data_IF_543249924853
#
_entry.id   IF_543249924853
#
_cell.length_a   1.000
_cell.length_b   1.000
_cell.length_c   1.000
_cell.angle_alpha   90.00
_cell.angle_beta   90.00
_cell.angle_gamma   90.00
#
_symmetry.space_group_name_H-M   'P 1'
#
loop_
_entity.id
_entity.type
_entity.pdbx_description
1 polymer ?
#
# COMPACT_ATOMS: atom_id res chain seq x y z
N UNK A 1 -15.51 -23.75 -1.22
CA UNK A 1 -14.45 -22.65 -2.06
C UNK A 1 -15.65 -21.29 -2.22
N UNK A 2 -15.48 -20.05 -1.48
CA UNK A 2 -16.43 -19.04 -2.22
C UNK A 2 -16.19 -19.13 -3.62
N UNK A 3 -16.75 -18.03 -4.35
CA UNK A 3 -16.63 -17.91 -5.79
C UNK A 3 -16.00 -16.47 -5.97
N UNK A 4 -15.38 -16.44 -6.79
CA UNK A 4 -14.97 -15.16 -7.72
C UNK A 4 -15.36 -13.86 -7.00
N UNK A 5 -16.70 -13.99 -7.02
CA UNK A 5 -17.42 -12.63 -6.78
C UNK A 5 -17.75 -12.29 -5.16
N UNK A 6 -17.53 -13.10 -4.51
CA UNK A 6 -17.73 -13.30 -2.95
C UNK A 6 -16.05 -13.03 -2.50
N UNK A 7 -15.15 -13.91 -2.81
CA UNK A 7 -13.58 -13.50 -2.78
C UNK A 7 -13.73 -11.66 -3.08
N UNK A 8 -13.88 -11.73 -3.82
CA UNK A 8 -13.75 -9.67 -4.42
C UNK A 8 -14.48 -9.00 -3.34
N UNK A 9 -15.55 -9.22 -2.93
CA UNK A 9 -16.44 -8.65 -2.32
C UNK A 9 -15.83 -8.92 -0.67
N UNK A 10 -15.66 -9.83 -0.55
CA UNK A 10 -14.53 -9.81 1.13
C UNK A 10 -13.47 -9.30 0.89
N UNK A 11 -12.34 -8.74 -0.25
CA UNK A 11 -11.46 -7.93 0.14
C UNK A 11 -11.79 -6.79 0.18
N UNK A 12 -12.90 -6.34 -0.32
CA UNK A 12 -13.23 -4.79 -0.69
C UNK A 12 -14.36 -4.13 0.48
N UNK A 13 -14.60 -5.08 1.20
CA UNK A 13 -15.03 -4.79 2.61
C UNK A 13 -14.20 -4.81 3.71
N UNK A 14 -13.11 -5.83 3.35
CA UNK A 14 -11.93 -4.98 4.37
C UNK A 14 -10.84 -4.43 3.99
N UNK A 15 -10.91 -3.73 2.80
CA UNK A 15 -10.30 -2.22 2.90
C UNK A 15 -11.22 -1.28 2.76
N UNK A 16 -12.69 -1.72 3.73
CA UNK A 16 -13.77 -0.43 3.48
C UNK A 16 -14.07 0.22 2.42
N UNK A 17 -13.84 -0.22 1.27
CA UNK A 17 -14.63 0.40 -0.06
C UNK A 17 -15.83 0.56 -0.38
N UNK A 18 -16.51 1.31 -0.37
CA UNK A 18 -17.91 1.44 -1.19
C UNK A 18 -17.66 1.07 -3.21
N UNK A 19 -18.84 0.79 -3.40
CA UNK A 19 -19.16 0.21 -4.54
C UNK A 19 -19.17 1.51 -5.20
N UNK A 20 -19.35 2.78 -4.49
CA UNK A 20 -19.55 3.82 -5.53
C UNK A 20 -18.07 4.50 -5.76
N UNK A 21 -17.06 4.23 -4.91
CA UNK A 21 -15.62 4.66 -4.72
C UNK A 21 -14.80 4.15 -6.04
N UNK A 22 -15.59 2.40 -6.31
CA UNK A 22 -14.44 1.26 -7.45
C UNK A 22 -15.50 1.46 -8.63
N UNK A 23 -16.43 2.27 -8.49
CA UNK A 23 -17.05 1.80 -9.73
C UNK A 23 -17.13 3.02 -10.98
N UNK A 24 -16.76 2.74 -12.21
CA UNK A 24 -16.25 3.80 -12.69
C UNK A 24 -17.04 3.64 -14.33
N UNK A 25 -16.69 4.23 -14.96
CA UNK A 25 -16.74 4.15 -17.17
C UNK A 25 -17.03 2.48 -17.70
N UNK A 26 -15.88 1.89 -17.06
CA UNK A 26 -15.77 0.74 -17.63
C UNK A 26 -16.43 -0.42 -16.86
N UNK A 27 -16.97 -0.40 -15.27
CA UNK A 27 -17.71 -1.16 -14.48
C UNK A 27 -18.11 -0.44 -13.53
N UNK A 28 -19.80 -0.54 -13.80
CA UNK A 28 -20.90 0.32 -13.17
C UNK A 28 -21.18 -0.17 -11.65
N UNK A 29 -21.61 0.50 -10.41
CA UNK A 29 -22.12 0.42 -9.06
C UNK A 29 -23.53 -1.42 -9.39
N UNK A 30 -23.68 -1.21 -10.53
CA UNK A 30 -24.63 -2.55 -10.36
C UNK A 30 -24.72 -3.55 -10.77
N UNK A 31 -23.20 -3.81 -11.81
CA UNK A 31 -22.55 -4.69 -12.34
C UNK A 31 -21.57 -4.85 -10.95
N UNK A 32 -21.16 -4.41 -10.54
CA UNK A 32 -19.92 -5.02 -9.64
C UNK A 32 -20.90 -5.53 -8.15
N UNK A 33 -21.37 -5.10 -7.96
CA UNK A 33 -23.31 -5.45 -7.03
C UNK A 33 -23.54 -6.75 -7.19
N UNK A 34 -23.79 -7.11 -8.94
CA UNK A 34 -24.42 -8.46 -9.43
C UNK A 34 -23.13 -9.51 -9.59
N UNK A 35 -21.87 -8.54 -9.62
CA UNK A 35 -20.83 -9.72 -9.53
C UNK A 35 -20.56 -10.23 -8.16
N UNK A 36 -20.45 -9.38 -7.44
CA UNK A 36 -20.79 -9.73 -6.28
C UNK A 36 -21.39 -10.92 -5.02
N UNK A 37 -22.68 -10.73 -5.95
CA UNK A 37 -23.57 -12.13 -5.32
C UNK A 37 -23.93 -12.92 -6.36
N UNK A 38 -22.61 -13.54 -7.45
CA UNK A 38 -23.02 -14.57 -8.43
C UNK A 38 -24.25 -14.47 -9.25
N UNK A 39 -24.55 -13.16 -9.30
CA UNK A 39 -25.38 -12.97 -10.72
C UNK A 39 -24.82 -12.49 -12.04
N UNK A 40 -23.54 -12.04 -12.13
CA UNK A 40 -23.00 -12.12 -13.31
C UNK A 40 -21.86 -12.20 -13.56
N UNK A 41 -20.92 -12.89 -14.46
CA UNK A 41 -19.70 -12.85 -14.40
C UNK A 41 -18.72 -11.78 -15.43
N UNK A 42 -17.83 -11.62 -14.95
CA UNK A 42 -17.20 -10.67 -15.65
C UNK A 42 -15.95 -11.33 -16.77
N UNK A 43 -15.81 -10.22 -17.64
CA UNK A 43 -14.83 -10.37 -18.50
C UNK A 43 -13.14 -10.20 -17.45
N UNK A 44 -12.15 -11.05 -17.91
CA UNK A 44 -11.09 -10.76 -17.44
C UNK A 44 -10.24 -9.54 -17.16
N UNK A 45 -10.40 -8.47 -18.44
CA UNK A 45 -10.25 -7.06 -18.01
C UNK A 45 -10.88 -6.67 -17.01
N UNK A 46 -12.08 -6.80 -17.13
CA UNK A 46 -12.93 -5.78 -16.44
C UNK A 46 -12.70 -6.35 -14.64
N UNK A 47 -12.47 -7.61 -14.45
CA UNK A 47 -11.82 -8.49 -13.44
C UNK A 47 -11.20 -7.75 -12.81
N UNK A 48 -9.52 -7.90 -13.62
CA UNK A 48 -8.06 -7.26 -13.24
C UNK A 48 -8.32 -5.56 -13.39
N UNK A 49 -9.15 -5.19 -13.88
CA UNK A 49 -9.51 -3.34 -13.37
C UNK A 49 -10.02 -3.00 -12.36
N UNK A 50 -10.99 -3.88 -11.68
CA UNK A 50 -11.80 -3.83 -10.37
C UNK A 50 -10.50 -4.27 -9.26
N UNK A 51 -9.52 -5.72 -9.65
CA UNK A 51 -8.53 -5.33 -8.53
C UNK A 51 -7.85 -4.10 -8.62
N UNK A 52 -7.02 -3.78 -9.56
CA UNK A 52 -6.85 -2.15 -9.50
C UNK A 52 -7.90 -1.29 -8.67
N UNK A 53 -8.70 -0.89 -8.63
CA UNK A 53 -9.79 -0.07 -7.84
C UNK A 53 -9.95 -0.50 -6.57
N UNK A 54 -9.86 -1.83 -5.62
CA UNK A 54 -9.68 -2.08 -4.93
C UNK A 54 -7.88 -2.17 -4.48
N UNK A 55 -7.20 -1.91 -5.12
CA UNK A 55 -5.66 -1.65 -4.80
C UNK A 55 -5.09 -3.32 -4.23
N UNK A 56 -5.39 -4.40 -5.08
CA UNK A 56 -5.21 -6.15 -4.75
C UNK A 56 -4.83 -6.52 -5.77
N UNK A 57 -3.91 -7.16 -5.41
CA UNK A 57 -3.30 -8.31 -6.49
C UNK A 57 -3.71 -9.52 -7.07
N UNK A 58 -3.71 -9.48 -8.25
CA UNK A 58 -3.90 -11.34 -8.55
C UNK A 58 -3.40 -12.16 -7.91
N UNK A 59 -2.28 -12.24 -7.26
CA UNK A 59 -1.24 -13.22 -5.96
C UNK A 59 -2.36 -12.97 -5.25
N UNK A 60 -2.27 -11.87 -4.21
CA UNK A 60 -3.45 -11.68 -3.12
C UNK A 60 -4.49 -12.50 -3.48
N UNK A 61 -4.91 -11.83 -4.46
CA UNK A 61 -6.68 -12.33 -4.43
C UNK A 61 -7.04 -13.68 -5.21
N UNK A 62 -6.23 -14.59 -5.58
CA UNK A 62 -6.18 -15.84 -5.71
C UNK A 62 -5.61 -16.66 -4.54
N UNK A 63 -4.42 -16.50 -3.60
CA UNK A 63 -4.00 -16.97 -2.52
C UNK A 63 -5.02 -17.13 -1.63
N UNK A 64 -5.99 -15.95 -1.47
CA UNK A 64 -7.48 -15.95 -0.62
C UNK A 64 -7.82 -17.18 -0.89
N UNK A 65 -8.37 -16.74 -2.54
CA UNK A 65 -9.81 -17.57 -3.14
C UNK A 65 -9.76 -18.89 -3.35
N UNK A 66 -8.37 -19.48 -3.22
CA UNK A 66 -8.01 -20.97 -3.33
C UNK A 66 -7.75 -21.48 -1.61
N UNK A 67 -8.33 -20.97 -0.65
CA UNK A 67 -8.17 -20.98 0.66
C UNK A 67 -6.80 -21.13 1.46
N UNK A 68 -6.14 -20.38 1.45
CA UNK A 68 -4.77 -20.77 1.68
C UNK A 68 -4.00 -22.03 1.89
N UNK A 69 -3.67 -21.64 0.68
CA UNK A 69 -3.54 -23.40 -0.50
C UNK A 69 -3.13 -24.36 0.89
N UNK A 70 -3.41 -25.94 1.04
CA UNK A 70 -2.75 -26.56 2.09
C UNK A 70 -1.38 -27.00 1.86
N UNK A 71 -0.40 -26.19 0.44
CA UNK A 71 1.19 -26.49 0.39
C UNK A 71 1.19 -25.10 -0.35
N UNK A 72 3.03 -24.68 0.32
CA UNK A 72 3.64 -23.59 -0.20
C UNK A 72 3.98 -23.59 -1.50
N UNK A 73 3.67 -24.51 -2.56
CA UNK A 73 3.82 -24.62 -3.62
C UNK A 73 3.45 -23.97 -4.99
N UNK A 74 2.48 -23.19 -5.00
CA UNK A 74 1.56 -22.36 -5.83
C UNK A 74 2.32 -21.04 -5.65
N UNK A 75 2.94 -20.47 -4.84
CA UNK A 75 3.78 -19.00 -4.73
C UNK A 75 4.88 -19.14 -5.60
N UNK A 76 5.78 -20.29 -5.75
CA UNK A 76 6.74 -20.62 -6.49
C UNK A 76 6.17 -20.77 -8.09
N UNK A 77 5.24 -21.02 -8.27
CA UNK A 77 4.53 -20.83 -10.07
C UNK A 77 4.87 -19.22 -10.72
N UNK A 78 4.05 -18.67 -9.45
CA UNK A 78 3.97 -17.24 -10.14
C UNK A 78 4.86 -16.57 -9.09
N UNK A 79 6.01 -16.46 -9.98
CA UNK A 79 6.84 -15.09 -9.46
C UNK A 79 5.82 -13.57 -9.44
N UNK A 80 5.82 -12.66 -8.32
CA UNK A 80 5.47 -11.62 -7.60
C UNK A 80 5.72 -10.73 -9.03
N UNK A 81 6.22 -10.87 -10.15
CA UNK A 81 6.79 -10.10 -11.34
C UNK A 81 6.02 -9.60 -12.33
N UNK A 82 4.70 -9.15 -11.95
CA UNK A 82 3.70 -9.01 -13.10
C UNK A 82 2.78 -7.52 -12.29
N UNK A 83 2.42 -7.77 -11.27
CA UNK A 83 1.08 -7.19 -10.84
C UNK A 83 1.53 -5.60 -10.65
N UNK A 84 2.46 -5.43 -10.98
CA UNK A 84 2.92 -3.87 -9.90
C UNK A 84 3.51 -2.78 -10.53
N UNK A 85 3.76 -2.87 -11.65
CA UNK A 85 3.64 -1.58 -12.14
C UNK A 85 3.19 -0.49 -12.39
N UNK A 86 1.83 -0.54 -12.42
CA UNK A 86 1.02 0.63 -12.55
C UNK A 86 0.72 1.34 -10.43
N UNK A 87 0.90 0.66 -9.45
CA UNK A 87 -0.11 0.61 -8.51
C UNK A 87 1.29 1.35 -7.76
N UNK A 88 2.45 0.61 -7.73
CA UNK A 88 3.39 0.73 -6.88
C UNK A 88 4.37 1.90 -7.69
N UNK A 89 4.49 2.18 -8.58
CA UNK A 89 5.54 2.94 -9.57
C UNK A 89 5.93 4.26 -8.81
N UNK A 90 4.49 4.92 -8.53
CA UNK A 90 4.27 5.95 -7.61
C UNK A 90 5.57 5.69 -6.26
N UNK A 91 5.52 4.52 -5.55
CA UNK A 91 5.66 4.38 -4.52
C UNK A 91 7.59 4.31 -4.87
N UNK A 92 7.98 3.70 -6.00
CA UNK A 92 9.69 3.11 -6.15
C UNK A 92 9.79 4.69 -6.76
N UNK A 93 9.56 5.62 -7.33
CA UNK A 93 9.89 6.98 -7.71
C UNK A 93 9.97 7.40 -6.74
N UNK A 94 8.81 7.73 -5.95
CA UNK A 94 8.96 8.67 -4.73
C UNK A 94 9.53 8.49 -3.77
N UNK A 95 10.34 6.71 -3.91
CA UNK A 95 11.43 6.83 -2.66
C UNK A 95 13.10 6.75 -3.38
N UNK A 96 13.19 6.49 -4.48
CA UNK A 96 14.35 7.23 -5.19
C UNK A 96 14.44 8.89 -5.37
N UNK A 97 13.94 9.50 -5.54
CA UNK A 97 13.96 10.88 -5.34
C UNK A 97 14.33 11.41 -4.16
N UNK A 98 13.15 10.76 -3.17
CA UNK A 98 13.65 11.09 -1.72
C UNK A 98 14.82 10.52 -1.67
N UNK A 99 15.33 9.50 -1.63
CA UNK A 99 16.49 9.05 -1.54
C UNK A 99 18.22 9.45 -1.94
N UNK A 100 17.82 10.26 -3.03
CA UNK A 100 18.59 11.45 -3.80
C UNK A 100 18.63 12.09 -2.91
N UNK A 101 17.65 12.94 -2.44
CA UNK A 101 17.83 14.44 -1.81
C UNK A 101 18.98 14.48 -1.04
N UNK A 102 19.55 15.25 -1.18
CA UNK A 102 20.51 16.03 -0.08
C UNK A 102 19.88 17.67 0.40
N UNK A 103 19.78 17.57 1.61
CA UNK A 103 19.46 18.73 2.15
C UNK A 103 19.95 20.22 1.78
N UNK A 104 21.17 20.15 1.29
CA UNK A 104 22.05 21.38 0.83
C UNK A 104 22.60 20.91 -0.39
N UNK A 105 21.34 20.38 -1.46
CA UNK A 105 21.90 20.54 -2.69
C UNK A 105 20.09 20.59 -3.16
N UNK A 106 20.14 22.41 -3.99
CA UNK A 106 18.95 23.13 -4.17
C UNK A 106 18.45 22.27 -5.59
N UNK A 107 18.46 21.83 -6.24
CA UNK A 107 18.01 20.95 -7.53
C UNK A 107 17.56 19.73 -7.11
N UNK A 108 18.14 18.84 -5.93
CA UNK A 108 17.71 17.56 -5.81
C UNK A 108 16.30 17.81 -4.73
N UNK A 109 16.33 18.88 -3.85
CA UNK A 109 15.31 19.14 -3.16
C UNK A 109 13.73 19.90 -3.70
N UNK A 110 14.07 20.76 -4.67
CA UNK A 110 13.08 21.22 -6.03
C UNK A 110 12.63 19.95 -6.70
N UNK A 111 13.57 18.97 -6.97
CA UNK A 111 12.57 17.57 -7.52
C UNK A 111 11.81 16.44 -6.32
N UNK A 112 12.26 16.92 -5.68
CA UNK A 112 11.34 16.51 -4.43
C UNK A 112 9.81 17.29 -3.95
N UNK A 113 9.95 18.70 -4.42
CA UNK A 113 8.97 19.40 -4.02
C UNK A 113 8.24 19.47 -5.44
N UNK A 114 8.67 19.68 -6.48
CA UNK A 114 8.10 18.95 -7.68
C UNK A 114 7.16 18.11 -7.88
N UNK A 115 7.93 16.50 -7.43
CA UNK A 115 7.23 15.51 -7.04
C UNK A 115 6.10 15.10 -6.31
N UNK A 116 6.55 15.98 -4.82
CA UNK A 116 4.95 15.95 -3.97
C UNK A 116 4.56 17.22 -4.56
N UNK A 117 4.43 17.74 -5.16
CA UNK A 117 3.31 18.74 -5.94
C UNK A 117 2.24 18.25 -7.00
N UNK A 118 3.26 17.26 -7.59
CA UNK A 118 2.49 16.59 -8.61
C UNK A 118 1.04 15.09 -8.41
N UNK A 119 2.03 14.45 -6.95
CA UNK A 119 1.19 13.89 -6.43
C UNK A 119 0.26 13.84 -5.77
N UNK A 120 0.08 15.34 -4.91
CA UNK A 120 -0.71 16.17 -4.32
C UNK A 120 -1.84 16.53 -5.71
N UNK A 121 -1.69 17.18 -6.49
CA UNK A 121 -2.51 17.43 -7.45
C UNK A 121 -3.28 16.41 -8.31
N UNK A 122 -2.47 14.88 -8.18
CA UNK A 122 -2.99 13.98 -9.17
C UNK A 122 -4.16 13.06 -7.53
N UNK A 123 -3.50 13.02 -6.11
CA UNK A 123 -4.72 12.77 -5.57
C UNK A 123 -6.16 13.83 -5.39
N UNK A 124 -5.86 14.79 -6.15
CA UNK A 124 -6.96 16.45 -6.08
C UNK A 124 -7.96 15.44 -7.28
N UNK A 125 -7.34 15.26 -8.09
CA UNK A 125 -8.08 15.17 -9.85
C UNK A 125 -8.35 13.74 -9.47
N UNK A 126 -8.29 13.08 -8.58
CA UNK A 126 -8.32 11.31 -9.18
C UNK A 126 -8.36 10.96 -7.18
N UNK A 127 -9.21 11.35 -6.70
CA UNK A 127 -8.88 11.30 -4.91
C UNK A 127 -9.07 9.83 -4.70
N UNK A 128 -8.92 8.55 -5.28
CA UNK A 128 -8.59 7.42 -4.95
C UNK A 128 -7.88 7.15 -3.57
N UNK A 129 -8.53 6.14 -2.70
CA UNK A 129 -7.34 5.79 -1.62
C UNK A 129 -5.33 6.05 -2.10
N UNK A 130 -5.40 4.97 -3.07
CA UNK A 130 -4.19 4.87 -3.49
C UNK A 130 -3.41 6.30 -3.72
N UNK A 131 -3.83 7.21 -4.39
CA UNK A 131 -2.98 8.80 -4.46
C UNK A 131 -3.41 9.62 -3.15
N UNK A 132 -4.31 9.53 -2.85
CA UNK A 132 -4.44 9.73 -1.36
C UNK A 132 -3.10 9.65 -0.58
N UNK A 133 -2.72 8.12 -0.29
CA UNK A 133 -1.93 7.49 0.65
C UNK A 133 -0.32 8.38 -0.07
N UNK A 134 -0.20 7.77 -1.37
CA UNK A 134 0.83 8.71 -2.09
C UNK A 134 1.49 9.93 -1.74
N UNK A 135 0.28 10.67 -1.70
CA UNK A 135 0.47 12.25 -1.94
C UNK A 135 1.13 12.38 0.19
N UNK A 136 -0.05 11.70 0.71
CA UNK A 136 0.40 11.79 1.96
C UNK A 136 1.53 11.75 2.64
N UNK A 137 2.15 10.55 1.83
CA UNK A 137 3.39 10.22 2.41
C UNK A 137 4.40 10.58 1.70
N UNK A 138 4.51 11.18 0.76
CA UNK A 138 5.36 12.17 -0.17
C UNK A 138 5.95 13.39 0.29
N UNK A 139 4.71 14.19 1.02
CA UNK A 139 4.30 15.15 1.75
C UNK A 139 4.89 15.32 3.21
N UNK A 140 4.70 13.88 3.47
CA UNK A 140 5.89 13.81 4.96
C UNK A 140 7.11 13.50 4.98
N UNK A 141 7.84 13.28 3.36
CA UNK A 141 9.10 13.11 3.19
C UNK A 141 9.45 13.79 3.38
N UNK A 142 8.71 15.62 2.62
CA UNK A 142 8.76 15.93 2.53
C UNK A 142 9.36 17.50 3.39
N UNK A 143 8.30 16.88 4.51
CA UNK A 143 8.12 17.62 6.40
C UNK A 143 9.72 17.33 6.70
N UNK A 144 9.81 16.27 6.87
CA UNK A 144 10.71 15.35 7.10
C UNK A 144 12.17 15.56 6.43
N UNK A 145 12.45 16.14 5.44
CA UNK A 145 13.49 16.68 4.72
C UNK A 145 13.88 18.13 4.99
N UNK A 146 13.07 18.44 5.69
CA UNK A 146 12.84 19.90 5.94
C UNK A 146 13.28 20.06 7.65
N UNK A 147 13.37 19.38 8.44
CA UNK A 147 13.44 18.98 10.03
C UNK A 147 12.15 19.31 10.51
N UNK A 148 10.86 19.23 10.13
CA UNK A 148 9.98 19.49 10.20
C UNK A 148 8.79 18.36 10.27
N UNK A 149 9.60 17.96 12.13
CA UNK A 149 9.31 16.40 12.59
C UNK A 149 8.16 16.35 12.81
N UNK A 150 6.91 16.85 14.02
CA UNK A 150 5.66 17.69 14.13
C UNK A 150 4.84 17.55 13.17
N UNK A 151 5.25 17.97 11.85
CA UNK A 151 4.17 18.03 10.62
C UNK A 151 4.21 17.10 9.90
N UNK A 152 5.29 16.23 9.60
CA UNK A 152 5.61 15.09 9.20
C UNK A 152 4.83 13.99 9.53
N UNK A 153 4.65 13.72 11.08
CA UNK A 153 3.93 13.04 11.81
C UNK A 153 2.45 13.44 11.38
N UNK A 154 1.97 14.69 11.99
CA UNK A 154 0.60 15.09 11.18
C UNK A 154 0.19 14.60 9.83
N UNK A 155 0.81 14.65 9.06
CA UNK A 155 0.86 15.10 7.56
C UNK A 155 0.98 13.65 7.07
N UNK A 156 1.62 12.57 7.73
CA UNK A 156 1.05 11.19 7.57
C UNK A 156 0.16 10.44 8.30
N UNK A 157 -0.41 10.86 9.20
CA UNK A 157 -1.55 10.61 9.99
C UNK A 157 -2.61 10.05 8.90
N UNK A 158 -3.36 10.46 7.98
CA UNK A 158 -4.16 9.59 7.20
C UNK A 158 -3.98 8.50 6.49
N UNK A 159 -2.88 8.18 6.65
CA UNK A 159 -2.15 7.01 6.00
C UNK A 159 -2.02 5.91 7.20
N UNK A 160 -1.65 6.44 8.56
CA UNK A 160 -1.94 5.80 9.47
C UNK A 160 -3.38 5.34 9.78
N UNK A 161 -4.23 6.13 9.40
CA UNK A 161 -5.80 5.88 9.81
C UNK A 161 -6.30 4.62 8.64
N UNK A 162 -5.60 5.14 7.89
CA UNK A 162 -6.11 3.88 7.27
C UNK A 162 -5.41 2.93 7.87
N UNK A 163 -4.05 2.21 7.70
CA UNK A 163 -3.33 1.27 7.81
C UNK A 163 -4.21 0.41 8.97
N UNK A 164 -4.56 1.34 9.98
CA UNK A 164 -5.15 0.80 11.66
C UNK A 164 -6.43 0.52 11.07
N UNK A 165 -7.55 1.23 9.72
CA UNK A 165 -8.87 0.75 9.28
C UNK A 165 -9.15 -0.65 8.69
N UNK A 166 -8.16 -0.57 8.27
CA UNK A 166 -8.30 -2.25 6.95
C UNK A 166 -8.33 -3.37 8.04
N UNK A 167 -9.45 -4.37 7.68
CA UNK A 167 -9.35 -5.62 8.49
C UNK A 167 -8.24 -6.62 8.39
N UNK A 168 -7.56 -6.70 7.61
CA UNK A 168 -6.39 -7.73 7.10
C UNK A 168 -5.45 -6.94 6.36
N UNK A 169 -4.13 -6.75 6.12
CA UNK A 169 -3.09 -6.11 5.49
C UNK A 169 -2.76 -7.64 4.92
N UNK A 170 -3.15 -6.83 3.04
CA UNK A 170 -2.18 -7.75 2.15
C UNK A 170 -0.95 -7.31 1.96
N UNK A 171 -0.40 -7.34 0.76
CA UNK A 171 0.81 -7.22 -0.03
C UNK A 171 0.76 -5.12 0.02
N UNK A 172 -0.33 -4.89 -0.19
CA UNK A 172 0.08 -3.24 -0.33
C UNK A 172 0.03 -2.95 1.21
N UNK A 173 -0.64 -2.86 2.00
CA UNK A 173 -0.77 -2.54 3.62
C UNK A 173 0.75 -2.67 3.80
N UNK A 174 1.27 -4.31 3.89
CA UNK A 174 2.47 -4.41 4.11
C UNK A 174 3.55 -3.40 3.29
N UNK A 175 3.63 -2.80 2.07
CA UNK A 175 4.69 -1.85 1.56
C UNK A 175 4.59 -0.60 2.12
N UNK A 176 3.16 -0.09 2.02
CA UNK A 176 2.92 1.08 2.91
C UNK A 176 3.18 1.37 4.30
N UNK A 177 3.52 0.11 4.65
CA UNK A 177 3.90 0.05 6.52
C UNK A 177 4.95 1.10 6.28
N UNK A 178 6.38 -0.14 5.27
CA UNK A 178 7.71 -0.03 5.57
C UNK A 178 8.22 1.39 4.83
N UNK A 179 7.06 1.86 4.01
CA UNK A 179 7.31 3.56 3.46
C UNK A 179 6.90 4.60 4.49
N UNK A 180 6.41 4.36 5.52
CA UNK A 180 5.90 5.04 6.44
C UNK A 180 6.62 5.02 7.71
N UNK A 181 7.93 4.62 7.57
CA UNK A 181 8.48 4.36 8.81
C UNK A 181 9.44 5.35 9.15
N UNK A 182 10.55 6.31 8.05
CA UNK A 182 11.00 7.01 8.21
C UNK A 182 10.29 8.51 8.64
N UNK A 183 8.91 8.78 8.51
CA UNK A 183 8.07 9.50 8.86
C UNK A 183 7.22 9.37 9.49
N UNK A 184 6.55 8.37 10.49
CA UNK A 184 5.54 8.38 11.78
C UNK A 184 6.37 8.39 12.77
N UNK A 185 5.22 8.53 13.74
CA UNK A 185 5.68 8.90 15.22
C UNK A 185 6.06 6.97 15.49
N UNK A 186 7.27 7.42 16.37
CA UNK A 186 7.64 5.89 16.67
C UNK A 186 6.96 5.08 17.45
N UNK A 187 6.22 5.61 18.50
CA UNK A 187 5.06 4.69 19.03
C UNK A 187 3.85 3.87 18.40
N UNK A 188 3.20 5.15 17.35
CA UNK A 188 2.78 4.35 16.06
C UNK A 188 3.27 3.31 15.39
N UNK A 189 4.45 3.51 15.07
CA UNK A 189 4.84 2.53 14.62
C UNK A 189 5.25 1.08 15.36
N UNK A 190 5.46 1.32 16.35
CA UNK A 190 5.55 0.23 17.46
C UNK A 190 3.73 -0.69 17.50
N UNK A 191 3.17 -0.28 17.67
CA UNK A 191 1.76 -0.68 17.38
C UNK A 191 1.22 -1.26 16.20
N UNK A 192 1.90 -0.24 15.22
CA UNK A 192 1.58 -1.36 13.52
C UNK A 192 2.30 -2.50 13.24
N UNK A 193 3.97 -2.40 13.91
CA UNK A 193 4.93 -3.40 13.40
C UNK A 193 4.36 -4.88 14.16
N UNK A 194 3.51 -4.99 15.33
CA UNK A 194 2.87 -6.54 15.52
C UNK A 194 2.10 -7.05 14.30
N UNK A 195 1.28 -6.16 14.13
CA UNK A 195 0.57 -6.12 13.22
C UNK A 195 1.04 -6.52 11.59
N UNK A 196 1.98 -5.59 11.25
CA UNK A 196 3.17 -5.99 10.29
C UNK A 196 3.64 -7.55 10.15
N UNK A 197 3.92 -7.85 11.66
CA UNK A 197 4.80 -9.52 11.76
C UNK A 197 3.68 -10.48 11.66
N UNK A 198 2.58 -10.53 11.92
CA UNK A 198 1.55 -11.19 11.90
C UNK A 198 0.92 -11.87 10.52
N UNK A 199 1.11 -10.45 9.66
CA UNK A 199 0.38 -10.74 8.53
C UNK A 199 1.74 -11.17 7.52
N UNK A 200 2.95 -10.25 7.62
CA UNK A 200 4.05 -11.14 6.64
C UNK A 200 4.07 -12.35 6.73
N UNK A 201 4.32 -13.54 7.77
CA UNK A 201 4.25 -14.80 7.93
C UNK A 201 3.61 -15.07 7.27
N UNK A 202 2.70 -14.95 7.00
CA UNK A 202 1.46 -15.61 5.96
C UNK A 202 1.82 -15.29 4.34
N UNK A 203 3.53 -14.38 3.67
CA UNK A 203 4.28 -14.68 2.79
C UNK A 203 5.50 -15.32 2.84
N UNK A 204 6.03 -15.32 3.87
CA UNK A 204 7.24 -16.58 4.49
C UNK A 204 7.51 -17.30 3.21
N UNK A 205 6.56 -18.24 2.14
CA UNK A 205 6.83 -18.44 1.12
C UNK A 205 7.28 -18.34 -0.30
N UNK A 206 7.46 -16.88 -0.16
CA UNK A 206 7.57 -15.96 -1.13
C UNK A 206 9.07 -14.99 -0.85
N UNK A 207 9.97 -14.99 -1.71
CA UNK A 207 11.30 -14.57 -1.70
C UNK A 207 10.81 -12.98 -1.25
N UNK A 208 9.99 -12.19 -2.25
CA UNK A 208 10.01 -11.07 -2.14
C UNK A 208 9.12 -10.55 -0.69
N UNK A 209 8.81 -11.43 -0.04
CA UNK A 209 8.17 -10.99 1.17
C UNK A 209 9.19 -11.19 2.49
N UNK A 210 10.10 -12.00 2.28
CA UNK A 210 10.98 -11.66 3.11
C UNK A 210 11.94 -10.78 3.30
N UNK A 211 12.02 -9.91 1.58
CA UNK A 211 13.10 -8.77 2.04
C UNK A 211 12.22 -7.60 2.01
N UNK A 212 10.92 -7.56 2.13
CA UNK A 212 9.93 -6.74 2.65
C UNK A 212 10.02 -6.59 4.31
N UNK A 213 9.94 -8.03 4.97
CA UNK A 213 10.49 -8.44 6.18
C UNK A 213 11.53 -7.72 6.87
N UNK A 214 12.40 -8.06 6.09
CA UNK A 214 13.65 -7.57 6.71
C UNK A 214 13.88 -6.11 6.09
N UNK A 215 13.36 -5.29 5.43
CA UNK A 215 13.40 -3.86 5.34
C UNK A 215 12.50 -3.28 6.27
N UNK A 216 11.55 -3.71 6.83
CA UNK A 216 10.64 -3.30 7.86
C UNK A 216 11.50 -3.38 8.75
N UNK A 217 12.27 -4.47 9.43
CA UNK A 217 12.58 -5.12 10.65
C UNK A 217 13.87 -3.83 10.68
N UNK A 218 14.64 -4.08 9.85
CA UNK A 218 16.02 -2.66 9.43
C UNK A 218 15.95 -1.37 9.84
N UNK A 219 14.71 -1.04 9.41
CA UNK A 219 14.52 0.41 8.79
C UNK A 219 13.90 0.85 10.33
N UNK A 220 12.74 -0.13 11.19
CA UNK A 220 12.25 -0.26 12.75
C UNK A 220 13.58 0.39 13.13
N UNK A 221 14.58 -0.69 13.17
CA UNK A 221 15.88 -0.83 14.21
C UNK A 221 16.57 0.42 14.32
N UNK A 222 17.23 0.59 13.24
CA UNK A 222 17.36 2.07 12.35
C UNK A 222 17.11 3.29 13.42
N UNK A 223 15.16 3.83 12.97
CA UNK A 223 14.88 4.51 13.34
C UNK A 223 15.13 4.68 15.07
N UNK A 224 14.89 3.31 15.43
CA UNK A 224 15.11 2.97 17.29
C UNK A 224 16.22 3.48 17.77
N UNK A 225 17.50 3.33 17.18
CA UNK A 225 18.65 3.94 17.41
C UNK A 225 19.12 5.13 17.03
N UNK A 226 18.50 5.70 16.17
CA UNK A 226 18.56 7.17 16.34
C UNK A 226 17.79 8.07 17.15
N UNK A 227 16.66 7.57 17.49
CA UNK A 227 15.52 7.85 18.63
C UNK A 227 16.06 8.16 19.91
N UNK A 228 17.18 7.26 20.41
CA UNK A 228 18.08 6.82 21.37
C UNK A 228 19.38 7.38 21.79
N UNK A 229 19.67 7.80 20.42
CA UNK A 229 20.86 8.50 20.66
C UNK A 229 20.86 10.32 20.21
N UNK A 230 20.03 10.84 19.66
CA UNK A 230 19.10 12.18 20.07
C UNK A 230 18.59 12.57 21.53
N UNK A 231 18.59 11.44 22.30
CA UNK A 231 17.92 12.00 24.01
C UNK A 231 19.53 11.66 24.81
#
# INVERSE_FOLDING_TARGET
MQSLGQTFHAFRQNKNLTLKEIADEQVSVAVISKFEHDQTTLSINRFLHLLGQINVTTTDFFYHYFDRFENEKVLNIWGVQASFEGILANFYEGNHIASMTNTTDIDEMDALKTYTKAMQLKARQDPTLINRVIAAWMTSILDAQQLHFDDSAKTIQPVVDYLTSVGEWNELELIIFVFIIPTADPDVLMQLFRRYLNQAELYQGLPEANNLVFSACFSLFTCMIAGELSN
#
